data_IF_289426174876
#
_entry.id   IF_289426174876
#
_cell.length_a   1.000
_cell.length_b   1.000
_cell.length_c   1.000
_cell.angle_alpha   90.00
_cell.angle_beta   90.00
_cell.angle_gamma   90.00
#
_symmetry.space_group_name_H-M   'P 1'
#
loop_
_entity.id
_entity.type
_entity.pdbx_description
1 polymer ?
#
# COMPACT_ATOMS: atom_id res chain seq x y z
N UNK A 1 -20.83 -10.00 -1.42
CA UNK A 1 -20.32 -9.01 -1.26
C UNK A 1 -18.66 -8.59 -0.61
N UNK A 2 -18.13 -8.08 -1.05
CA UNK A 2 -16.94 -7.85 -0.39
C UNK A 2 -17.43 -6.65 0.17
N UNK A 3 -16.81 -6.44 1.34
CA UNK A 3 -17.38 -5.34 2.32
C UNK A 3 -16.21 -4.36 2.75
N UNK A 4 -15.44 -3.18 2.13
CA UNK A 4 -14.09 -2.44 3.02
C UNK A 4 -14.77 -1.82 4.11
N UNK A 5 -14.75 -2.37 5.33
CA UNK A 5 -14.84 -1.60 6.70
C UNK A 5 -14.99 0.05 6.58
N UNK A 6 -16.46 0.46 6.31
CA UNK A 6 -16.28 1.83 7.38
C UNK A 6 -17.48 1.48 8.12
N UNK A 7 -17.11 1.40 9.58
CA UNK A 7 -17.82 1.35 10.46
C UNK A 7 -19.82 1.11 10.47
N UNK A 8 -20.03 0.20 10.36
CA UNK A 8 -21.09 -0.15 10.66
C UNK A 8 -21.82 -0.97 11.86
N UNK A 9 -21.89 -0.53 13.00
CA UNK A 9 -22.65 -1.67 14.07
C UNK A 9 -24.18 -2.48 13.31
N UNK A 10 -23.06 -3.48 12.94
CA UNK A 10 -24.22 -5.01 12.05
C UNK A 10 -23.66 -6.22 13.33
N UNK A 11 -24.72 -5.50 14.48
CA UNK A 11 -24.41 -6.79 15.82
C UNK A 11 -24.98 -7.73 15.63
N UNK A 12 -24.69 -9.08 15.61
CA UNK A 12 -25.01 -10.43 16.12
C UNK A 12 -25.45 -10.87 14.89
N UNK A 13 -25.92 -10.30 13.51
CA UNK A 13 -26.43 -11.02 11.94
C UNK A 13 -25.14 -11.56 11.43
N UNK A 14 -24.30 -11.19 11.10
CA UNK A 14 -23.37 -11.31 10.17
C UNK A 14 -22.03 -12.12 10.96
N UNK A 15 -21.59 -13.24 10.23
CA UNK A 15 -20.35 -14.10 10.56
C UNK A 15 -19.21 -13.67 10.02
N UNK A 16 -18.22 -13.12 10.49
CA UNK A 16 -17.04 -13.14 10.02
C UNK A 16 -16.22 -14.63 9.40
N UNK A 17 -16.22 -15.17 8.41
CA UNK A 17 -15.96 -16.62 8.01
C UNK A 17 -14.80 -16.72 7.51
N UNK A 18 -13.65 -15.57 7.40
CA UNK A 18 -12.83 -15.30 6.84
C UNK A 18 -11.59 -16.56 6.96
N UNK A 19 -11.39 -16.82 7.94
CA UNK A 19 -10.15 -18.34 8.59
C UNK A 19 -10.58 -19.07 7.78
N UNK A 20 -12.22 -19.87 7.51
CA UNK A 20 -12.33 -21.00 6.86
C UNK A 20 -11.86 -20.97 5.26
N UNK A 21 -11.51 -19.66 4.69
CA UNK A 21 -11.27 -19.60 3.44
C UNK A 21 -9.55 -18.65 3.28
N UNK A 22 -9.29 -18.36 4.19
CA UNK A 22 -7.79 -18.34 4.02
C UNK A 22 -6.37 -17.81 5.35
N UNK A 23 -5.48 -18.39 5.62
CA UNK A 23 -4.46 -18.37 6.29
C UNK A 23 -4.07 -17.14 6.22
N UNK A 24 -3.92 -16.47 5.08
CA UNK A 24 -2.90 -15.29 4.86
C UNK A 24 -2.73 -13.74 6.09
N UNK A 25 -2.02 -13.92 6.26
CA UNK A 25 -2.07 -12.76 7.57
C UNK A 25 -2.24 -11.82 6.95
N UNK A 26 -1.64 -11.59 6.07
CA UNK A 26 -1.92 -9.96 5.21
C UNK A 26 -3.57 -9.41 5.17
N UNK A 27 -4.75 -10.83 4.79
CA UNK A 27 -6.04 -10.95 5.16
C UNK A 27 -6.36 -10.55 6.58
N UNK A 28 -5.77 -11.11 7.83
CA UNK A 28 -6.65 -11.47 8.96
C UNK A 28 -6.07 -9.74 9.56
N UNK A 29 -5.52 -9.21 9.13
CA UNK A 29 -4.86 -7.79 9.80
C UNK A 29 -6.34 -6.98 10.15
N UNK A 30 -7.75 -7.13 10.17
CA UNK A 30 -8.80 -6.37 10.16
C UNK A 30 -9.23 -5.34 8.80
N UNK A 31 -8.63 -5.09 8.28
CA UNK A 31 -8.74 -4.33 6.84
C UNK A 31 -9.75 -5.40 5.77
N UNK A 32 -9.77 -6.66 5.78
CA UNK A 32 -10.90 -7.52 4.77
C UNK A 32 -11.30 -8.48 5.67
N UNK A 33 -12.61 -8.67 5.58
CA UNK A 33 -13.72 -9.87 6.13
C UNK A 33 -14.25 -10.18 5.50
N UNK A 34 -14.74 -11.38 5.54
CA UNK A 34 -16.14 -12.23 4.28
C UNK A 34 -16.85 -12.56 5.40
N UNK A 35 -17.76 -11.27 5.12
CA UNK A 35 -19.12 -11.87 5.93
C UNK A 35 -20.20 -12.10 5.09
N UNK A 36 -20.99 -13.07 6.18
CA UNK A 36 -22.25 -14.15 5.31
C UNK A 36 -23.04 -13.84 6.76
N UNK A 37 -24.45 -13.47 6.46
CA UNK A 37 -25.87 -13.78 7.53
C UNK A 37 -25.54 -15.25 8.08
N UNK A 38 -26.00 -15.13 9.64
CA UNK A 38 -25.88 -16.55 10.66
C UNK A 38 -25.99 -17.57 10.05
N UNK A 39 -27.08 -17.55 9.36
CA UNK A 39 -28.43 -18.58 8.60
C UNK A 39 -27.83 -18.64 7.58
N UNK A 40 -27.84 -18.15 6.95
CA UNK A 40 -26.82 -18.44 5.46
C UNK A 40 -25.72 -19.17 5.69
N UNK A 41 -24.94 -18.75 6.72
CA UNK A 41 -23.18 -19.53 6.83
C UNK A 41 -23.71 -21.07 7.60
N UNK A 42 -25.00 -20.60 8.27
CA UNK A 42 -24.84 -22.05 9.21
C UNK A 42 -25.36 -23.22 8.01
N UNK A 43 -26.57 -22.82 6.94
CA UNK A 43 -26.88 -23.23 6.43
C UNK A 43 -25.43 -23.96 4.76
N UNK A 44 -24.52 -23.05 5.13
CA UNK A 44 -23.77 -23.20 3.80
C UNK A 44 -22.66 -24.36 4.27
N UNK A 45 -22.71 -24.08 5.54
CA UNK A 45 -21.51 -25.20 6.35
C UNK A 45 -22.20 -26.81 6.31
N UNK A 46 -23.16 -26.65 6.31
CA UNK A 46 -24.30 -28.01 6.63
C UNK A 46 -24.08 -28.61 5.17
N UNK A 47 -23.93 -27.70 4.12
CA UNK A 47 -24.43 -28.09 2.47
C UNK A 47 -23.53 -29.12 2.26
N UNK A 48 -23.67 -29.75 1.22
CA UNK A 48 -22.39 -30.48 0.07
C UNK A 48 -21.59 -29.72 -0.46
N UNK A 49 -21.72 -28.38 -0.79
CA UNK A 49 -21.40 -27.48 -1.58
C UNK A 49 -19.70 -26.84 -0.29
N UNK A 50 -19.83 -27.22 0.87
CA UNK A 50 -18.82 -26.67 1.50
C UNK A 50 -17.33 -26.75 1.35
N UNK A 51 -17.03 -27.88 1.23
CA UNK A 51 -15.75 -28.15 1.11
C UNK A 51 -15.41 -27.47 -0.78
N UNK A 52 -16.14 -27.73 -1.66
CA UNK A 52 -16.02 -26.98 -3.08
C UNK A 52 -15.97 -25.80 -2.97
N UNK A 53 -16.52 -24.89 -1.69
CA UNK A 53 -16.87 -23.13 -2.06
C UNK A 53 -15.32 -23.23 -1.00
N UNK A 54 -14.99 -23.47 -0.16
CA UNK A 54 -13.79 -23.44 1.01
C UNK A 54 -13.31 -23.40 0.04
N UNK A 55 -12.51 -24.58 -1.02
CA UNK A 55 -11.24 -24.68 -1.54
C UNK A 55 -11.51 -23.71 -2.94
N UNK A 56 -12.42 -23.09 -3.49
CA UNK A 56 -12.78 -22.10 -4.30
C UNK A 56 -11.74 -21.00 -3.74
N UNK A 57 -12.63 -20.58 -2.61
CA UNK A 57 -12.25 -19.24 -2.11
C UNK A 57 -10.90 -19.06 -1.38
N UNK A 58 -10.17 -20.45 -1.23
CA UNK A 58 -8.72 -20.78 -0.86
C UNK A 58 -7.76 -20.05 -1.74
N UNK A 59 -8.01 -20.73 -3.16
CA UNK A 59 -7.79 -20.65 -4.53
C UNK A 59 -7.39 -18.92 -4.94
N UNK A 60 -8.96 -18.32 -4.62
CA UNK A 60 -9.17 -16.96 -5.26
C UNK A 60 -8.20 -16.00 -4.26
N UNK A 61 -8.08 -16.31 -2.91
CA UNK A 61 -7.37 -15.53 -1.43
C UNK A 61 -5.67 -15.47 -2.40
N UNK A 62 -5.33 -16.75 -2.45
CA UNK A 62 -3.83 -17.12 -3.16
C UNK A 62 -3.32 -16.34 -4.47
N UNK A 63 -4.68 -16.40 -5.22
CA UNK A 63 -4.64 -15.28 -6.27
C UNK A 63 -4.52 -13.83 -5.93
N UNK A 64 -5.05 -13.81 -4.97
CA UNK A 64 -5.05 -12.26 -5.11
C UNK A 64 -4.25 -11.73 -3.94
N UNK A 65 -3.54 -12.26 -3.29
CA UNK A 65 -2.51 -11.76 -2.51
C UNK A 65 -1.50 -11.75 -3.33
N UNK A 66 -0.91 -13.00 -4.46
CA UNK A 66 -0.28 -12.51 -5.82
C UNK A 66 0.05 -11.21 -6.46
N UNK A 67 -1.62 -11.22 -6.90
CA UNK A 67 -2.36 -9.97 -7.64
C UNK A 67 -1.47 -8.65 -6.41
N UNK A 68 -1.90 -8.73 -5.58
CA UNK A 68 -1.70 -7.61 -4.28
C UNK A 68 -0.34 -7.55 -4.33
N UNK A 69 0.95 -8.59 -3.76
CA UNK A 69 2.00 -8.10 -4.05
C UNK A 69 2.58 -7.75 -5.08
N UNK A 70 2.41 -8.39 -6.40
CA UNK A 70 2.81 -7.97 -8.02
C UNK A 70 2.55 -6.07 -8.29
N UNK A 71 1.36 -5.84 -8.13
CA UNK A 71 0.88 -4.34 -7.71
C UNK A 71 1.75 -3.61 -6.70
N UNK A 72 1.46 -3.99 -5.71
CA UNK A 72 2.36 -3.17 -4.81
C UNK A 72 3.62 -2.91 -4.94
N UNK A 73 4.13 -4.08 -5.72
CA UNK A 73 6.23 -4.35 -6.55
C UNK A 73 6.08 -3.17 -7.34
N UNK A 74 5.20 -2.62 -8.33
CA UNK A 74 4.68 -1.59 -9.09
C UNK A 74 5.13 -0.09 -8.58
N UNK A 75 4.60 0.21 -7.36
CA UNK A 75 4.58 1.28 -6.70
C UNK A 75 5.79 1.84 -6.73
N UNK A 76 6.06 3.11 -7.06
CA UNK A 76 7.45 3.73 -7.49
C UNK A 76 7.80 4.27 -5.76
N UNK A 77 8.97 3.76 -5.18
CA UNK A 77 8.99 4.47 -4.25
C UNK A 77 9.83 5.42 -4.13
N UNK A 78 10.39 6.23 -3.25
CA UNK A 78 11.12 7.73 -2.78
C UNK A 78 12.65 7.34 -3.95
N UNK A 79 13.15 6.06 -3.16
CA UNK A 79 14.43 5.37 -3.86
C UNK A 79 14.55 5.47 -5.42
N UNK A 80 13.21 5.19 -5.63
CA UNK A 80 13.28 4.66 -6.80
C UNK A 80 12.93 6.13 -7.81
N UNK A 81 12.62 7.12 -7.40
CA UNK A 81 12.55 8.31 -8.17
C UNK A 81 13.80 9.21 -7.91
N UNK A 82 14.47 9.13 -7.16
CA UNK A 82 16.47 9.22 -6.70
C UNK A 82 17.26 8.51 -7.26
N UNK A 83 16.83 7.15 -7.60
CA UNK A 83 17.39 6.61 -8.77
C UNK A 83 17.12 7.29 -10.22
N UNK A 84 15.67 7.43 -10.21
CA UNK A 84 15.71 8.04 -11.48
C UNK A 84 16.13 9.40 -11.92
N UNK A 85 16.32 9.93 -10.89
CA UNK A 85 16.79 11.34 -11.01
C UNK A 85 18.64 11.64 -11.39
N UNK A 86 18.92 10.63 -10.96
CA UNK A 86 20.65 10.04 -11.14
C UNK A 86 20.60 10.22 -11.85
N UNK A 87 20.36 9.13 -12.69
CA UNK A 87 20.45 9.02 -14.13
C UNK A 87 19.99 10.28 -15.39
N UNK A 88 19.26 10.84 -15.12
CA UNK A 88 19.12 12.07 -15.72
C UNK A 88 18.95 13.44 -14.96
N UNK A 89 20.64 13.73 -15.25
CA UNK A 89 20.51 15.10 -14.42
C UNK A 89 20.04 16.09 -15.03
N UNK A 90 19.43 16.58 -16.45
CA UNK A 90 18.85 17.65 -16.79
C UNK A 90 17.29 17.78 -15.59
N UNK A 91 16.86 16.74 -15.89
CA UNK A 91 15.84 16.86 -15.14
C UNK A 91 15.66 16.87 -13.52
N UNK A 92 16.95 16.19 -12.74
CA UNK A 92 17.44 16.48 -11.46
C UNK A 92 17.52 17.97 -11.65
N UNK A 93 18.16 18.29 -12.08
CA UNK A 93 18.88 19.97 -12.19
C UNK A 93 17.15 21.02 -12.29
N UNK A 94 16.37 20.58 -13.13
CA UNK A 94 15.36 21.21 -13.62
C UNK A 94 14.18 20.98 -12.04
N UNK A 95 14.39 20.25 -11.28
CA UNK A 95 13.79 20.17 -10.02
C UNK A 95 13.98 20.66 -9.01
N UNK A 96 15.72 20.70 -9.04
CA UNK A 96 16.65 21.43 -8.09
C UNK A 96 16.21 23.14 -8.33
N UNK A 97 16.12 23.47 -9.07
CA UNK A 97 15.99 24.86 -9.52
C UNK A 97 14.42 24.98 -9.22
N UNK A 98 13.27 24.63 -9.02
CA UNK A 98 11.83 24.81 -8.76
C UNK A 98 11.55 24.72 -7.04
N UNK A 99 12.59 23.52 -6.80
CA UNK A 99 12.69 23.40 -5.56
C UNK A 99 13.27 24.70 -4.50
N UNK A 100 14.36 24.93 -4.96
CA UNK A 100 14.91 26.03 -4.35
C UNK A 100 14.02 27.42 -4.25
N UNK A 101 13.44 27.72 -5.35
CA UNK A 101 12.69 28.83 -4.98
C UNK A 101 10.81 28.37 -4.63
N UNK A 102 10.50 26.94 -4.47
CA UNK A 102 9.13 27.07 -4.05
C UNK A 102 8.84 27.23 -2.51
N UNK A 103 10.45 26.37 -1.96
CA UNK A 103 10.15 26.41 -0.14
C UNK A 103 11.03 27.17 0.27
N UNK A 104 11.72 28.21 -0.82
CA UNK A 104 12.86 28.81 0.14
C UNK A 104 12.36 29.63 1.67
N UNK A 105 11.24 30.06 1.54
CA UNK A 105 10.84 30.57 2.72
C UNK A 105 10.63 29.53 3.85
N UNK A 106 10.19 28.42 3.39
CA UNK A 106 10.17 27.41 4.13
C UNK A 106 11.71 26.74 5.19
N UNK A 107 12.66 26.81 4.11
CA UNK A 107 14.14 26.64 4.10
C UNK A 107 14.26 27.65 5.21
N UNK A 108 13.94 29.25 5.37
CA UNK A 108 14.34 29.93 6.03
C UNK A 108 13.57 29.97 7.38
N UNK A 109 12.36 29.74 7.43
CA UNK A 109 11.68 30.22 8.46
C UNK A 109 11.55 28.81 9.64
N UNK A 110 11.60 27.70 9.22
CA UNK A 110 11.51 26.03 9.61
C UNK A 110 12.42 25.49 8.85
N UNK A 111 13.86 25.56 9.03
CA UNK A 111 14.73 24.55 8.62
C UNK A 111 14.71 23.43 9.23
N UNK A 112 13.91 22.86 10.40
CA UNK A 112 14.09 21.77 11.47
C UNK A 112 12.93 21.00 10.51
N UNK A 113 11.94 21.49 9.91
CA UNK A 113 10.87 20.69 8.79
C UNK A 113 11.39 20.33 8.02
N UNK A 114 12.47 20.59 7.22
CA UNK A 114 13.48 20.75 6.01
C UNK A 114 14.40 19.43 6.29
N UNK A 115 15.13 19.64 7.24
CA UNK A 115 16.00 18.92 7.87
C UNK A 115 15.56 17.49 7.81
N UNK A 116 14.17 17.07 8.38
CA UNK A 116 13.45 15.99 8.79
C UNK A 116 12.85 15.19 7.01
N UNK A 117 12.98 15.97 6.12
CA UNK A 117 12.62 15.39 4.81
C UNK A 117 13.64 14.32 4.11
N UNK A 118 14.07 13.11 4.64
CA UNK A 118 14.99 12.34 4.48
C UNK A 118 15.31 12.22 2.61
N UNK A 119 14.38 12.00 2.09
CA UNK A 119 14.83 11.77 0.33
C UNK A 119 15.19 13.02 -0.04
N UNK A 120 14.59 14.28 0.61
CA UNK A 120 15.02 15.70 -0.19
C UNK A 120 16.35 15.62 0.51
N UNK A 121 16.90 15.22 1.23
CA UNK A 121 18.27 15.36 1.83
C UNK A 121 19.20 15.04 1.10
N UNK A 122 18.47 13.19 0.36
CA UNK A 122 19.54 12.89 -0.46
C UNK A 122 19.74 13.25 -1.50
N UNK A 123 18.72 13.72 -2.42
CA UNK A 123 18.00 14.38 -3.77
C UNK A 123 19.30 15.39 -3.65
N UNK A 124 19.07 16.56 -2.80
CA UNK A 124 20.24 17.76 -2.66
C UNK A 124 21.69 17.04 -2.16
N UNK A 125 22.21 16.12 -1.60
CA UNK A 125 23.01 15.72 -1.77
C UNK A 125 23.91 14.92 -3.14
N UNK A 126 22.64 14.99 -3.87
CA UNK A 126 22.85 13.77 -4.72
C UNK A 126 23.69 15.21 -6.05
N UNK A 127 22.49 15.71 -6.16
CA UNK A 127 22.69 17.36 -6.99
C UNK A 127 24.14 17.94 -6.48
N UNK A 128 24.09 17.98 -5.60
CA UNK A 128 26.03 18.31 -5.23
C UNK A 128 27.02 18.08 -5.86
N UNK A 129 26.91 16.02 -6.16
CA UNK A 129 27.53 15.36 -6.42
C UNK A 129 27.44 14.99 -8.29
N UNK A 130 26.30 14.94 -8.39
CA UNK A 130 26.82 15.35 -9.94
C UNK A 130 27.26 16.60 -10.45
N UNK A 131 27.19 17.81 -9.59
CA UNK A 131 27.05 19.10 -10.38
C UNK A 131 29.02 19.05 -10.20
N UNK A 132 29.55 18.48 -9.59
CA UNK A 132 31.29 18.44 -8.88
C UNK A 132 31.76 17.14 -9.87
N UNK A 133 31.16 16.39 -10.76
CA UNK A 133 31.37 15.31 -11.82
C UNK A 133 31.50 16.21 -13.43
N UNK A 134 31.32 17.50 -13.14
CA UNK A 134 31.98 18.35 -14.71
C UNK A 134 33.43 18.60 -14.87
#
# INVERSE_FOLDING_TARGET
MFILEKESNKGDEFYNCIKYFTDIKMFHDKRVGVYLKNVDFLKLKNSADWDKICKYFKDFFIKLEDFYIHERGKLKTERDILYFLKENKDIAFAFKNKFDEDYMHVKQTRPDIVASWKYYQEFEKMCKELDGDI
#
